data_IF_965543260605
#
_entry.id   IF_965543260605
#
_cell.length_a   1.000
_cell.length_b   1.000
_cell.length_c   1.000
_cell.angle_alpha   90.00
_cell.angle_beta   90.00
_cell.angle_gamma   90.00
#
_symmetry.space_group_name_H-M   'P 1'
#
loop_
_entity.id
_entity.type
_entity.pdbx_description
1 polymer ?
#
# COMPACT_ATOMS: atom_id res chain seq x y z
N UNK A 1 -36.27 50.95 15.39
CA UNK A 1 -35.45 50.65 16.78
C UNK A 1 -34.91 48.86 16.36
N UNK A 2 -34.81 48.32 15.50
CA UNK A 2 -34.48 47.09 15.42
C UNK A 2 -33.80 46.74 14.12
N UNK A 3 -32.64 46.97 13.95
CA UNK A 3 -31.80 46.55 12.43
C UNK A 3 -30.45 46.91 11.97
N UNK A 4 -29.56 46.74 13.57
CA UNK A 4 -28.57 47.45 13.10
C UNK A 4 -27.13 45.99 14.29
N UNK A 5 -27.58 45.13 14.86
CA UNK A 5 -26.74 43.68 15.63
C UNK A 5 -26.55 42.73 14.86
N UNK A 6 -26.47 42.46 13.66
CA UNK A 6 -25.72 41.23 13.02
C UNK A 6 -24.53 41.33 12.14
N UNK A 7 -24.12 42.52 11.92
CA UNK A 7 -23.21 42.22 11.23
C UNK A 7 -21.80 42.48 11.88
N UNK A 8 -21.81 42.65 13.34
CA UNK A 8 -20.47 42.97 14.16
C UNK A 8 -20.13 41.42 14.19
N UNK A 9 -20.83 40.48 13.96
CA UNK A 9 -20.12 39.00 14.76
C UNK A 9 -19.08 38.03 13.51
N UNK A 10 -19.50 38.47 12.23
CA UNK A 10 -18.63 38.24 10.95
C UNK A 10 -16.97 38.83 10.86
N UNK A 11 -16.18 39.79 11.68
CA UNK A 11 -15.18 40.93 11.67
C UNK A 11 -14.57 40.09 12.54
N UNK A 12 -14.69 38.98 13.44
CA UNK A 12 -13.75 38.23 14.22
C UNK A 12 -13.48 36.81 14.76
N UNK A 13 -14.37 36.56 13.09
CA UNK A 13 -14.03 34.83 12.81
C UNK A 13 -12.45 34.46 12.90
N UNK A 14 -11.97 34.16 13.91
CA UNK A 14 -10.12 34.01 13.65
C UNK A 14 -10.21 33.12 12.23
N UNK A 15 -9.38 33.38 11.82
CA UNK A 15 -8.54 33.20 10.33
C UNK A 15 -7.46 32.11 10.21
N UNK A 16 -8.00 31.45 11.58
CA UNK A 16 -6.96 30.10 12.17
C UNK A 16 -7.71 28.88 11.92
N UNK A 17 -9.01 28.87 10.97
CA UNK A 17 -9.52 28.28 10.39
C UNK A 17 -8.98 26.97 9.03
N UNK A 18 -8.00 27.46 8.85
CA UNK A 18 -7.51 26.59 7.97
C UNK A 18 -6.82 26.00 8.90
N UNK A 19 -6.83 24.71 8.87
CA UNK A 19 -5.92 23.94 9.66
C UNK A 19 -4.80 23.66 8.51
N UNK A 20 -3.64 23.88 9.51
CA UNK A 20 -2.40 24.13 8.65
C UNK A 20 -1.79 22.60 8.33
N UNK A 21 -2.46 22.23 6.85
CA UNK A 21 -1.68 21.48 6.46
C UNK A 21 -0.39 20.48 6.69
N UNK A 22 -0.71 19.57 7.30
CA UNK A 22 0.61 19.10 7.72
C UNK A 22 1.22 18.46 6.79
N UNK A 23 1.89 18.71 6.05
CA UNK A 23 2.69 18.26 4.64
C UNK A 23 3.93 17.15 5.03
N UNK A 24 3.11 16.33 5.45
CA UNK A 24 4.31 14.83 5.57
C UNK A 24 5.46 14.79 4.27
N UNK A 25 6.14 15.26 4.33
CA UNK A 25 7.16 14.80 3.56
C UNK A 25 7.60 13.46 3.55
N UNK A 26 7.60 11.96 2.47
CA UNK A 26 7.69 11.01 2.71
C UNK A 26 8.72 10.48 1.90
N UNK A 27 9.25 9.37 1.97
CA UNK A 27 10.13 8.99 0.82
C UNK A 27 9.96 7.37 0.67
N UNK A 28 9.61 6.84 -0.35
CA UNK A 28 9.74 5.07 -0.45
C UNK A 28 11.09 4.64 -0.31
N UNK A 29 11.25 4.10 0.80
CA UNK A 29 12.21 3.02 1.33
C UNK A 29 12.09 1.61 0.18
N UNK A 30 12.76 1.58 -0.84
CA UNK A 30 12.68 -0.11 -1.32
C UNK A 30 13.50 -0.49 -0.99
N UNK A 31 13.61 -1.95 -0.35
CA UNK A 31 14.84 -2.48 -0.09
C UNK A 31 14.88 -3.38 -1.31
N UNK A 32 16.50 -2.74 -1.94
CA UNK A 32 16.17 -3.00 -3.48
C UNK A 32 15.93 -4.67 -4.30
N UNK A 33 14.72 -4.80 -4.69
CA UNK A 33 14.33 -6.20 -5.25
C UNK A 33 15.57 -5.93 -6.62
N UNK A 34 16.10 -7.11 -6.54
CA UNK A 34 17.13 -7.54 -7.88
C UNK A 34 16.54 -7.19 -8.98
N UNK A 35 15.28 -6.87 -9.26
CA UNK A 35 14.42 -6.49 -10.15
C UNK A 35 14.49 -5.05 -11.47
N UNK A 36 15.09 -3.80 -10.63
CA UNK A 36 14.97 -2.97 -11.12
C UNK A 36 16.34 -2.66 -11.46
N UNK A 37 17.10 -2.96 -11.29
CA UNK A 37 18.97 -3.00 -11.38
C UNK A 37 19.59 -3.83 -10.75
N UNK A 38 20.14 -4.88 -11.58
CA UNK A 38 21.48 -5.15 -10.96
C UNK A 38 22.71 -4.33 -10.25
N UNK A 39 22.92 -3.33 -10.77
CA UNK A 39 23.73 -2.12 -10.56
C UNK A 39 23.48 -1.59 -9.44
N UNK A 40 22.26 -1.54 -8.47
CA UNK A 40 21.86 -0.62 -7.67
C UNK A 40 22.38 -1.55 -6.42
N UNK A 41 23.45 -1.00 -5.92
CA UNK A 41 24.04 -1.23 -4.43
C UNK A 41 23.28 -0.83 -3.24
N UNK A 42 23.04 -2.02 -2.63
CA UNK A 42 22.16 -1.27 -1.46
C UNK A 42 22.78 -0.03 -0.55
N UNK A 43 22.10 0.88 -0.47
CA UNK A 43 22.68 1.41 0.52
C UNK A 43 23.17 0.93 1.46
N UNK A 44 24.72 1.10 2.28
CA UNK A 44 24.85 1.09 3.75
C UNK A 44 23.64 1.52 4.39
N UNK A 45 23.61 1.07 5.88
CA UNK A 45 22.70 1.80 7.26
C UNK A 45 23.82 3.68 7.10
N UNK A 46 25.18 3.23 7.19
CA UNK A 46 25.74 4.67 7.09
C UNK A 46 25.61 5.49 5.91
N UNK A 47 25.25 4.81 4.57
CA UNK A 47 24.83 5.55 3.82
C UNK A 47 23.35 6.41 3.33
N UNK A 48 22.68 5.44 4.39
CA UNK A 48 21.42 5.95 4.34
C UNK A 48 21.31 7.20 5.17
N UNK A 49 22.17 7.05 6.62
CA UNK A 49 22.05 7.70 7.45
C UNK A 49 22.41 9.60 7.09
N UNK A 50 23.42 9.43 6.23
CA UNK A 50 23.79 10.60 5.49
C UNK A 50 23.40 11.08 4.63
N UNK A 51 22.72 10.21 4.09
CA UNK A 51 20.71 10.97 3.35
C UNK A 51 19.90 11.71 4.19
N UNK A 52 19.98 11.52 5.28
CA UNK A 52 19.01 11.53 6.22
C UNK A 52 19.32 12.70 7.36
N UNK A 53 21.06 12.76 7.03
CA UNK A 53 20.83 13.78 7.91
C UNK A 53 20.51 15.34 7.00
N UNK A 54 20.69 15.65 6.09
CA UNK A 54 19.83 16.83 5.08
C UNK A 54 18.28 16.88 5.24
N UNK A 55 17.83 15.96 6.24
CA UNK A 55 16.15 16.18 5.84
C UNK A 55 15.86 17.37 7.39
N UNK A 56 15.45 18.16 7.15
CA UNK A 56 15.31 19.06 8.00
C UNK A 56 13.49 18.83 8.77
N UNK A 57 12.69 17.93 7.61
CA UNK A 57 11.29 18.40 8.10
C UNK A 57 10.95 17.14 8.25
N UNK A 58 10.64 16.17 9.38
CA UNK A 58 10.56 14.34 9.65
C UNK A 58 8.78 14.31 9.11
N UNK A 59 8.31 13.52 8.61
CA UNK A 59 7.24 13.52 7.83
C UNK A 59 7.56 11.45 8.12
N UNK A 60 6.69 10.60 6.92
CA UNK A 60 6.28 8.99 6.97
C UNK A 60 7.63 8.97 5.72
N UNK A 61 7.90 7.47 6.35
CA UNK A 61 8.59 6.67 5.15
C UNK A 61 8.08 5.64 4.49
N UNK A 62 7.49 5.19 3.98
CA UNK A 62 6.72 4.09 2.88
C UNK A 62 7.85 3.00 2.85
N UNK A 63 7.40 2.32 3.87
CA UNK A 63 8.74 1.19 3.47
C UNK A 63 7.99 -0.31 3.13
N UNK A 64 8.85 -0.54 1.61
CA UNK A 64 8.36 -1.53 1.38
C UNK A 64 9.32 -2.43 0.30
N UNK A 65 8.74 -3.92 0.62
CA UNK A 65 10.08 -4.57 0.80
C UNK A 65 10.64 -5.26 2.05
N UNK A 66 10.44 -4.88 3.17
CA UNK A 66 10.93 -5.12 4.23
C UNK A 66 10.15 -5.90 5.09
N UNK A 67 8.53 -5.14 5.10
CA UNK A 67 7.32 -6.02 5.94
C UNK A 67 6.95 -7.57 5.15
N UNK A 68 7.48 -7.92 3.76
CA UNK A 68 6.78 -9.04 3.40
C UNK A 68 6.49 -10.39 4.36
N UNK A 69 5.71 -11.06 3.79
CA UNK A 69 5.39 -12.10 4.32
C UNK A 69 6.10 -13.23 4.10
N UNK A 70 7.17 -13.33 2.48
CA UNK A 70 7.99 -14.53 2.42
C UNK A 70 9.55 -14.15 2.86
N UNK A 71 9.49 -12.92 3.64
CA UNK A 71 10.84 -12.59 4.48
C UNK A 71 10.70 -12.83 5.50
N UNK A 72 9.68 -13.08 6.39
CA UNK A 72 8.87 -13.35 7.82
C UNK A 72 8.83 -14.46 8.24
N UNK A 73 8.34 -14.81 7.17
CA UNK A 73 8.08 -15.98 6.96
C UNK A 73 8.04 -17.10 6.12
N UNK A 74 9.04 -17.68 5.80
CA UNK A 74 9.56 -17.95 4.62
C UNK A 74 9.16 -19.24 4.01
N UNK A 75 8.38 -20.34 4.96
CA UNK A 75 8.23 -21.57 5.09
C UNK A 75 6.74 -21.60 6.11
N UNK A 76 5.47 -22.45 5.90
CA UNK A 76 4.66 -23.08 6.56
C UNK A 76 5.35 -23.44 7.96
N UNK A 77 4.34 -22.77 8.84
CA UNK A 77 4.70 -23.10 10.11
C UNK A 77 6.12 -22.65 10.77
N UNK A 78 6.77 -22.11 9.69
CA UNK A 78 8.30 -21.36 10.31
C UNK A 78 8.28 -20.18 11.28
N UNK A 79 8.30 -19.78 12.57
CA UNK A 79 8.38 -18.93 13.59
C UNK A 79 8.32 -17.44 12.67
N UNK A 80 7.84 -16.06 12.84
CA UNK A 80 8.03 -15.04 12.63
C UNK A 80 9.57 -14.24 12.43
N UNK A 81 10.12 -14.16 11.35
CA UNK A 81 11.87 -13.47 11.80
C UNK A 81 11.82 -12.33 11.64
N UNK A 82 11.70 -11.32 12.63
CA UNK A 82 11.40 -9.63 12.58
C UNK A 82 12.69 -9.05 12.65
N UNK A 83 13.97 -10.06 12.66
CA UNK A 83 15.42 -9.15 12.85
C UNK A 83 15.70 -8.27 11.88
N UNK A 84 15.33 -8.25 10.62
CA UNK A 84 15.25 -7.19 9.47
C UNK A 84 14.57 -6.11 9.70
N UNK A 85 13.40 -6.62 9.53
CA UNK A 85 12.08 -5.26 9.62
C UNK A 85 12.17 -4.28 11.20
N UNK A 86 12.75 -5.12 12.30
CA UNK A 86 13.05 -4.48 13.32
C UNK A 86 14.05 -3.19 13.57
N UNK A 87 15.36 -4.06 12.68
CA UNK A 87 16.51 -3.46 12.37
C UNK A 87 15.87 -1.85 11.30
N UNK A 88 15.02 -1.82 10.39
CA UNK A 88 14.64 -0.38 9.85
C UNK A 88 14.03 0.31 10.99
N UNK A 89 13.01 -0.60 11.25
CA UNK A 89 12.09 0.59 12.24
C UNK A 89 13.04 1.09 13.27
N UNK A 90 14.47 0.53 14.19
CA UNK A 90 14.50 1.34 14.93
C UNK A 90 15.73 2.29 14.05
N UNK A 91 15.84 1.85 12.59
CA UNK A 91 17.19 2.72 12.01
C UNK A 91 16.12 4.50 11.45
N UNK A 92 15.19 4.08 10.90
CA UNK A 92 14.11 5.39 11.06
C UNK A 92 13.46 6.23 11.92
N UNK A 93 12.97 5.49 13.37
CA UNK A 93 12.51 6.07 14.21
C UNK A 93 13.83 7.03 15.21
N UNK A 94 14.93 6.36 15.17
CA UNK A 94 16.26 6.89 15.72
C UNK A 94 16.20 8.02 15.10
N UNK A 95 15.71 8.61 13.93
CA UNK A 95 16.31 9.74 12.95
C UNK A 95 14.43 10.32 13.11
N UNK A 96 13.44 9.94 13.58
CA UNK A 96 12.23 10.42 14.16
C UNK A 96 11.08 10.75 12.81
N UNK A 97 11.26 9.46 12.16
CA UNK A 97 9.93 9.20 11.31
C UNK A 97 9.15 8.43 11.45
N UNK A 98 8.34 8.90 11.24
CA UNK A 98 7.19 7.60 11.07
C UNK A 98 7.13 6.71 9.86
N UNK A 99 6.58 5.53 9.78
CA UNK A 99 6.59 4.97 9.15
C UNK A 99 5.14 4.09 8.36
N UNK A 100 4.54 4.03 7.49
CA UNK A 100 3.99 3.42 6.86
C UNK A 100 4.24 1.45 6.21
N UNK A 101 3.58 0.90 6.30
CA UNK A 101 4.44 -0.72 6.47
C UNK A 101 3.37 -1.47 4.99
N UNK A 102 4.10 -2.31 4.15
CA UNK A 102 3.17 -3.06 2.90
C UNK A 102 3.48 -4.32 3.71
N UNK A 103 1.81 -5.06 3.26
CA UNK A 103 1.54 -6.33 3.47
C UNK A 103 1.59 -6.59 2.25
N UNK A 104 2.45 -7.24 2.05
CA UNK A 104 2.40 -8.50 0.68
C UNK A 104 2.15 -9.85 0.81
N UNK A 105 1.21 -10.18 0.61
CA UNK A 105 1.10 -11.66 0.43
C UNK A 105 1.48 -12.66 -0.82
N UNK A 106 3.33 -12.23 -0.74
CA UNK A 106 3.96 -13.06 -1.35
C UNK A 106 4.70 -14.50 -1.10
N UNK A 107 4.19 -15.05 -0.19
CA UNK A 107 4.82 -16.40 0.32
C UNK A 107 4.07 -17.53 -0.66
N UNK A 108 5.08 -18.02 -1.89
CA UNK A 108 4.26 -18.81 -2.62
C UNK A 108 3.98 -20.07 -2.29
N UNK A 109 4.09 -20.38 -0.85
CA UNK A 109 3.71 -21.62 0.06
C UNK A 109 2.60 -21.34 0.31
N UNK A 110 2.15 -20.46 0.17
CA UNK A 110 0.33 -19.60 0.78
C UNK A 110 -0.47 -19.29 -0.32
N UNK A 111 0.01 -19.80 -1.66
CA UNK A 111 -0.76 -18.96 -2.89
C UNK A 111 -2.25 -20.50 -3.30
N UNK A 112 -3.55 -19.34 -3.50
CA UNK A 112 -4.58 -20.12 -3.68
C UNK A 112 -4.08 -20.79 -5.64
N UNK A 113 -3.07 -20.57 -6.33
CA UNK A 113 -2.56 -21.32 -7.07
C UNK A 113 -1.01 -21.30 -7.39
N UNK A 114 -0.26 -21.67 -7.03
CA UNK A 114 1.25 -21.24 -7.25
C UNK A 114 1.88 -21.54 -8.55
N UNK A 115 1.73 -20.27 -9.00
CA UNK A 115 1.66 -20.51 -11.16
C UNK A 115 3.54 -20.10 -10.91
N UNK A 116 4.40 -21.14 -11.00
CA UNK A 116 5.63 -20.57 -11.72
C UNK A 116 6.11 -19.62 -12.63
N UNK A 117 5.16 -19.67 -13.15
CA UNK A 117 5.72 -18.36 -14.43
C UNK A 117 4.87 -16.50 -13.64
N UNK A 118 4.07 -17.01 -12.54
CA UNK A 118 4.36 -15.64 -12.09
C UNK A 118 5.63 -14.94 -11.31
N UNK A 119 6.40 -13.92 -11.17
CA UNK A 119 7.32 -13.57 -11.30
C UNK A 119 7.32 -13.43 -9.42
N UNK A 120 8.95 -14.28 -8.76
CA UNK A 120 9.33 -13.85 -7.52
C UNK A 120 8.90 -12.55 -6.72
N UNK A 121 7.84 -12.34 -5.81
CA UNK A 121 7.66 -11.72 -4.86
C UNK A 121 6.39 -11.04 -5.57
N UNK A 122 5.71 -11.46 -6.93
CA UNK A 122 4.42 -10.50 -7.12
C UNK A 122 3.56 -11.17 -5.95
N UNK A 123 2.46 -10.61 -5.61
CA UNK A 123 1.18 -10.88 -4.42
C UNK A 123 0.00 -11.39 -5.41
N UNK A 124 -0.64 -12.48 -4.72
CA UNK A 124 -1.71 -12.99 -4.83
C UNK A 124 -2.56 -13.51 -3.70
N UNK A 125 -3.78 -13.98 -3.51
CA UNK A 125 -4.70 -14.22 -2.48
C UNK A 125 -3.51 -15.77 -1.53
N UNK A 126 -3.60 -15.64 -0.58
CA UNK A 126 -3.60 -17.12 -0.09
C UNK A 126 -4.66 -18.30 -0.69
N UNK A 127 -4.09 -19.30 -0.41
CA UNK A 127 -5.25 -20.68 -0.70
C UNK A 127 -6.29 -20.41 0.49
N UNK A 128 -7.94 -21.21 0.07
CA UNK A 128 -8.51 -20.98 1.43
C UNK A 128 -8.58 -22.17 2.23
N UNK A 129 -7.37 -22.95 2.84
CA UNK A 129 -6.89 -23.29 3.61
C UNK A 129 -5.69 -22.62 4.05
N UNK A 130 -5.05 -21.62 3.69
CA UNK A 130 -4.08 -20.94 4.03
C UNK A 130 -4.69 -18.94 4.53
N UNK A 131 -5.65 -19.18 4.32
CA UNK A 131 -6.48 -17.31 4.77
C UNK A 131 -6.05 -17.18 6.32
N UNK A 132 -6.01 -18.44 7.81
CA UNK A 132 -5.68 -18.34 8.39
C UNK A 132 -4.48 -18.15 8.95
N UNK A 133 -3.31 -18.66 8.28
CA UNK A 133 -2.06 -18.11 8.27
C UNK A 133 -1.89 -16.69 8.09
N UNK A 134 -2.04 -16.51 6.77
CA UNK A 134 -2.15 -14.70 6.54
C UNK A 134 -2.72 -13.93 7.55
N UNK A 135 -3.98 -14.54 8.14
CA UNK A 135 -4.58 -13.17 9.12
C UNK A 135 -3.61 -13.39 10.48
N UNK A 136 -2.91 -14.43 10.50
CA UNK A 136 -2.05 -14.68 12.07
C UNK A 136 -0.86 -13.95 11.68
N UNK A 137 -0.29 -14.21 10.30
CA UNK A 137 0.82 -13.16 9.97
C UNK A 137 0.64 -11.55 9.77
N UNK A 138 -0.34 -11.01 9.42
CA UNK A 138 -0.98 -9.82 9.44
C UNK A 138 -1.20 -9.47 11.38
N UNK A 139 -1.72 -10.17 11.85
CA UNK A 139 -1.67 -10.05 13.52
C UNK A 139 -0.48 -9.99 14.15
N UNK A 140 0.61 -10.67 14.12
CA UNK A 140 1.98 -10.80 14.26
C UNK A 140 2.99 -9.23 13.63
N UNK A 141 2.08 -8.84 12.65
CA UNK A 141 3.31 -7.83 12.59
C UNK A 141 2.48 -6.63 13.12
N UNK A 142 0.73 -6.68 13.05
CA UNK A 142 0.26 -5.56 13.63
C UNK A 142 0.56 -5.36 15.32
N UNK A 143 0.42 -6.85 16.17
CA UNK A 143 1.27 -6.20 17.44
C UNK A 143 2.34 -6.18 17.75
N UNK A 144 3.48 -6.56 16.72
CA UNK A 144 4.68 -5.84 16.94
C UNK A 144 5.08 -4.46 16.75
N UNK A 145 4.31 -4.10 16.10
CA UNK A 145 4.05 -2.51 15.74
C UNK A 145 3.15 -1.50 16.57
N UNK A 146 2.47 -1.94 16.66
CA UNK A 146 1.18 -0.42 17.41
C UNK A 146 1.35 -0.04 18.30
N UNK A 147 2.03 -0.44 18.99
CA UNK A 147 2.87 0.31 20.65
C UNK A 147 2.28 0.59 21.51
N UNK A 148 0.63 -0.61 21.54
CA UNK A 148 0.08 -1.04 22.76
C UNK A 148 0.35 -1.18 24.30
N UNK A 149 1.63 -1.45 24.26
CA UNK A 149 2.69 -1.77 25.28
C UNK A 149 2.95 -3.34 25.34
N UNK A 150 2.20 -4.30 24.43
CA UNK A 150 1.61 -5.71 24.47
C UNK A 150 2.95 -5.84 23.29
N UNK A 151 3.90 -7.21 23.57
CA UNK A 151 4.39 -7.81 22.23
C UNK A 151 5.15 -6.70 21.37
N UNK A 152 5.62 -5.53 21.75
CA UNK A 152 5.90 -4.57 21.19
C UNK A 152 7.57 -4.81 20.56
N UNK A 153 8.04 -4.45 19.15
CA UNK A 153 9.49 -4.32 19.35
C UNK A 153 10.12 -3.59 20.62
N UNK A 154 10.72 -4.31 20.90
CA UNK A 154 11.66 -3.83 22.05
C UNK A 154 12.22 -2.44 21.48
N UNK A 155 12.17 -1.10 22.19
CA UNK A 155 12.46 0.15 21.77
C UNK A 155 11.93 0.77 20.72
N UNK A 156 10.79 0.14 20.39
CA UNK A 156 9.79 1.10 19.26
C UNK A 156 9.83 2.44 19.86
N UNK A 157 9.77 3.46 18.96
CA UNK A 157 9.43 4.24 19.79
C UNK A 157 7.87 5.56 19.34
N UNK A 158 7.92 4.59 17.87
CA UNK A 158 6.49 5.15 17.04
C UNK A 158 5.79 4.42 16.23
N UNK A 159 4.33 4.01 16.95
CA UNK A 159 3.97 3.57 16.33
C UNK A 159 3.29 3.16 14.92
N UNK A 160 3.22 2.12 14.25
CA UNK A 160 3.28 1.91 12.76
C UNK A 160 1.50 2.19 13.04
N UNK A 161 1.07 3.19 12.15
CA UNK A 161 -0.17 3.42 12.26
C UNK A 161 -0.95 2.86 10.79
N UNK A 162 -0.29 3.56 9.86
CA UNK A 162 -0.97 2.68 8.40
C UNK A 162 -0.27 1.49 8.16
N UNK A 163 -1.07 0.32 7.30
CA UNK A 163 -0.46 -0.80 6.41
C UNK A 163 -1.16 -0.59 5.07
N UNK A 164 -0.13 -0.60 4.57
CA UNK A 164 -0.96 -0.50 2.64
C UNK A 164 -0.90 -2.44 2.30
N UNK A 165 -1.90 -2.36 1.89
CA UNK A 165 -2.32 -3.44 1.42
C UNK A 165 -1.92 -3.77 -0.07
N UNK A 166 -0.78 -4.61 -0.24
CA UNK A 166 0.33 -4.54 -1.57
C UNK A 166 0.75 -3.68 -2.29
N UNK A 167 1.51 -4.10 -3.12
CA UNK A 167 2.05 -2.54 -4.11
C UNK A 167 0.93 -2.47 -4.94
N UNK A 168 1.21 -1.70 -5.86
CA UNK A 168 0.43 -0.72 -7.14
C UNK A 168 -0.58 -2.08 -7.60
N UNK A 169 -2.02 -2.27 -7.96
CA UNK A 169 -2.89 -2.90 -8.69
C UNK A 169 -2.75 -2.75 -10.30
N UNK A 170 -2.95 -3.27 -11.02
CA UNK A 170 -2.90 -3.37 -12.40
C UNK A 170 -3.58 -4.47 -13.19
N UNK A 171 -4.36 -4.45 -14.09
CA UNK A 171 -5.35 -5.11 -14.37
C UNK A 171 -5.21 -5.90 -15.78
N UNK A 172 -4.69 -7.22 -16.56
CA UNK A 172 -4.74 -7.49 -18.04
C UNK A 172 -5.87 -7.89 -18.50
N UNK A 173 -5.82 -8.50 -19.68
CA UNK A 173 -7.13 -9.03 -20.53
C UNK A 173 -8.01 -10.15 -20.20
N UNK A 174 -7.19 -10.24 -18.95
CA UNK A 174 -8.01 -12.10 -18.56
C UNK A 174 -8.43 -11.92 -17.50
N UNK A 175 -8.71 -10.46 -16.58
CA UNK A 175 -9.03 -10.07 -15.80
C UNK A 175 -8.36 -10.53 -14.02
N UNK A 176 -6.61 -10.67 -14.36
CA UNK A 176 -5.75 -11.33 -13.85
C UNK A 176 -4.82 -9.61 -13.43
N UNK A 177 -4.05 -9.87 -12.41
CA UNK A 177 -3.16 -8.69 -12.01
C UNK A 177 -2.04 -9.03 -12.87
N UNK A 178 -1.28 -8.22 -13.01
CA UNK A 178 0.31 -8.02 -13.21
C UNK A 178 1.04 -9.05 -13.19
N UNK A 179 1.49 -10.28 -14.20
CA UNK A 179 1.97 -11.44 -13.26
C UNK A 179 3.32 -11.77 -14.10
N UNK A 180 3.72 -10.41 -14.12
CA UNK A 180 5.10 -9.90 -14.89
C UNK A 180 6.01 -9.04 -14.37
N UNK A 181 5.73 -7.89 -13.36
CA UNK A 181 6.06 -7.21 -12.20
C UNK A 181 5.90 -7.40 -11.28
N UNK A 182 6.60 -7.33 -10.31
CA UNK A 182 6.09 -7.77 -8.76
C UNK A 182 6.80 -5.69 -8.24
N UNK A 183 6.50 -5.53 -7.28
CA UNK A 183 5.75 -6.15 -6.33
C UNK A 183 3.83 -6.08 -6.74
N UNK A 184 3.94 -6.25 -7.64
CA UNK A 184 2.23 -6.06 -8.27
C UNK A 184 1.42 -7.06 -7.57
N UNK A 185 0.04 -6.79 -7.58
CA UNK A 185 -1.14 -7.76 -7.63
C UNK A 185 -1.06 -8.91 -9.52
N UNK A 186 -0.99 -10.40 -8.75
CA UNK A 186 -0.68 -11.03 -9.84
C UNK A 186 -2.63 -11.72 -9.85
N UNK A 187 -3.23 -11.30 -9.07
CA UNK A 187 -4.35 -12.21 -9.30
C UNK A 187 -5.68 -11.55 -9.47
N UNK A 188 -6.70 -12.14 -9.49
CA UNK A 188 -8.02 -11.67 -9.98
C UNK A 188 -8.55 -10.43 -8.87
N UNK A 189 -9.18 -9.48 -9.24
CA UNK A 189 -10.08 -8.04 -8.22
C UNK A 189 -11.27 -8.76 -7.26
N UNK A 190 -11.39 -9.94 -7.00
CA UNK A 190 -12.23 -11.05 -6.62
C UNK A 190 -11.26 -11.61 -5.21
N UNK A 191 -10.30 -12.07 -5.72
CA UNK A 191 -9.15 -12.42 -4.74
C UNK A 191 -8.31 -11.32 -3.83
N UNK A 192 -8.33 -9.80 -4.82
CA UNK A 192 -7.81 -8.64 -4.32
C UNK A 192 -8.43 -8.53 -3.02
N UNK A 193 -10.36 -8.05 -3.07
CA UNK A 193 -11.46 -7.73 -2.46
C UNK A 193 -11.50 -8.74 -1.31
N UNK A 194 -11.42 -10.04 -1.32
CA UNK A 194 -11.51 -11.14 -0.20
C UNK A 194 -10.10 -10.95 0.62
N UNK A 195 -8.62 -10.66 -0.26
CA UNK A 195 -7.86 -10.59 0.84
C UNK A 195 -7.55 -9.31 1.58
N UNK A 196 -8.28 -8.01 1.21
CA UNK A 196 -8.68 -6.98 1.74
C UNK A 196 -9.35 -6.88 3.16
N UNK A 197 -10.79 -7.38 2.79
CA UNK A 197 -11.25 -8.15 4.05
C UNK A 197 -10.64 -9.13 5.09
N UNK A 198 -9.88 -9.78 4.63
CA UNK A 198 -8.69 -10.79 5.57
C UNK A 198 -8.45 -10.33 6.28
N UNK A 199 -7.37 -9.31 5.99
CA UNK A 199 -6.48 -8.01 6.32
C UNK A 199 -7.13 -7.21 7.33
N UNK A 200 -8.32 -6.40 6.83
CA UNK A 200 -8.59 -5.39 7.58
C UNK A 200 -9.21 -6.17 8.70
N UNK A 201 -10.11 -7.67 9.06
CA UNK A 201 -10.46 -8.25 10.36
C UNK A 201 -9.36 -8.46 10.80
N UNK A 202 -8.07 -9.11 10.31
CA UNK A 202 -6.64 -9.36 11.24
C UNK A 202 -6.43 -7.97 12.03
N UNK A 203 -6.13 -7.21 11.24
CA UNK A 203 -5.45 -5.86 11.64
C UNK A 203 -6.54 -5.42 12.94
N UNK A 204 -7.43 -5.20 12.99
CA UNK A 204 -8.74 -4.95 13.65
C UNK A 204 -8.50 -5.80 14.85
N UNK A 205 -8.11 -7.20 15.14
CA UNK A 205 -8.34 -7.94 16.24
C UNK A 205 -6.71 -7.83 16.75
N UNK A 206 -5.55 -7.22 16.09
CA UNK A 206 -4.22 -7.36 16.33
C UNK A 206 -4.37 -5.71 17.22
N UNK A 207 -5.31 -4.49 16.72
CA UNK A 207 -5.24 -3.61 17.21
C UNK A 207 -6.75 -3.29 17.34
N UNK A 208 -7.54 -3.70 18.36
CA UNK A 208 -9.01 -3.03 18.50
C UNK A 208 -9.17 -1.70 18.89
N UNK A 209 -8.38 -0.91 19.48
CA UNK A 209 -8.33 0.36 19.95
C UNK A 209 -8.38 1.19 18.51
N UNK A 210 -8.02 0.35 17.25
CA UNK A 210 -8.06 1.67 16.16
C UNK A 210 -7.34 2.59 15.37
N UNK A 211 -6.37 2.26 16.33
CA UNK A 211 -4.92 3.47 16.13
C UNK A 211 -4.30 3.14 14.86
N UNK A 212 -4.39 1.81 14.42
CA UNK A 212 -4.12 1.23 13.28
C UNK A 212 -4.79 1.44 12.30
N UNK A 213 -4.36 1.54 10.50
CA UNK A 213 -5.60 1.92 9.59
C UNK A 213 -4.77 0.59 8.30
N UNK A 214 -5.85 0.48 7.96
CA UNK A 214 -5.73 -0.09 6.66
C UNK A 214 -5.65 0.61 5.44
N UNK A 215 -4.91 0.75 4.32
CA UNK A 215 -4.62 1.86 3.63
C UNK A 215 -4.73 0.48 2.07
N UNK A 216 -5.59 1.08 1.19
CA UNK A 216 -5.87 0.15 0.06
C UNK A 216 -4.36 0.10 -0.88
N UNK A 217 -4.20 -0.96 -1.63
CA UNK A 217 -3.33 -0.66 -2.73
C UNK A 217 -3.78 0.33 -3.84
N UNK A 218 -2.85 0.95 -4.11
CA UNK A 218 -2.89 2.33 -5.04
C UNK A 218 -3.03 1.30 -6.39
N UNK A 219 -3.78 2.13 -7.30
CA UNK A 219 -4.29 1.19 -8.56
C UNK A 219 -3.21 2.51 -9.56
N UNK A 220 -2.77 1.40 -10.41
CA UNK A 220 -2.35 2.09 -11.46
C UNK A 220 -2.76 1.91 -12.94
N UNK A 221 -3.53 3.29 -12.34
CA UNK A 221 -4.24 4.00 -14.15
C UNK A 221 -3.74 4.54 -14.88
N UNK A 222 -2.35 3.67 -15.56
CA UNK A 222 -1.85 4.26 -16.55
C UNK A 222 -2.93 4.12 -18.57
N UNK A 223 -3.65 3.32 -18.21
CA UNK A 223 -4.55 3.28 -19.18
C UNK A 223 -5.85 3.99 -18.84
N UNK A 224 -6.33 4.51 -17.33
CA UNK A 224 -6.89 5.89 -17.34
C UNK A 224 -6.83 7.30 -18.12
N UNK A 225 -5.03 7.30 -17.38
CA UNK A 225 -4.88 9.32 -17.98
C UNK A 225 -3.97 9.40 -18.81
N UNK A 226 -3.54 8.51 -19.70
CA UNK A 226 -3.04 8.44 -20.76
C UNK A 226 -4.48 8.76 -22.12
N UNK A 227 -5.37 8.36 -21.48
CA UNK A 227 -6.86 8.97 -22.37
C UNK A 227 -7.46 10.11 -22.29
N UNK A 228 -6.48 11.32 -22.20
CA UNK A 228 -6.96 12.73 -22.16
C UNK A 228 -6.60 12.85 -23.34
N UNK A 229 -7.71 13.05 -24.32
CA UNK A 229 -7.46 13.16 -25.71
C UNK A 229 -6.79 14.83 -25.95
N UNK A 230 -6.94 15.18 -25.39
CA UNK A 230 -6.38 16.60 -25.25
C UNK A 230 -4.31 17.09 -24.50
N UNK A 231 -4.03 15.78 -24.47
CA UNK A 231 -2.39 15.38 -24.29
C UNK A 231 -2.08 14.77 -25.45
N UNK A 232 -2.15 15.28 -27.02
CA UNK A 232 -1.53 14.16 -28.02
C UNK A 232 -0.24 14.68 -28.24
N UNK A 233 0.82 15.50 -27.31
CA UNK A 233 1.90 15.65 -27.39
C UNK A 233 2.97 14.77 -27.21
N UNK A 234 2.41 13.71 -26.13
CA UNK A 234 3.23 12.89 -25.60
C UNK A 234 3.34 11.30 -25.93
N UNK A 235 2.64 11.37 -27.24
CA UNK A 235 2.39 9.58 -27.73
C UNK A 235 3.11 9.26 -29.40
N UNK A 236 4.37 8.84 -28.56
CA UNK A 236 5.18 8.06 -30.01
C UNK A 236 4.53 7.49 -31.18
N UNK A 237 4.94 7.57 -32.17
CA UNK A 237 3.88 7.14 -33.56
C UNK A 237 3.70 5.28 -33.35
N UNK A 238 4.30 4.82 -32.43
CA UNK A 238 3.86 3.71 -31.67
C UNK A 238 3.53 3.70 -30.41
N UNK A 239 2.46 4.50 -29.69
CA UNK A 239 2.12 4.92 -28.99
C UNK A 239 0.34 4.52 -28.82
N UNK A 240 -0.16 4.79 -27.51
CA UNK A 240 -1.23 4.51 -26.86
C UNK A 240 -2.21 4.71 -27.91
N UNK A 241 -2.18 6.12 -28.57
CA UNK A 241 -3.75 6.62 -29.74
C UNK A 241 -3.92 5.63 -30.23
N UNK A 242 -2.74 5.63 -31.42
CA UNK A 242 -2.89 4.83 -32.68
C UNK A 242 -3.90 3.04 -32.27
N UNK A 243 -3.06 2.45 -31.40
CA UNK A 243 -3.36 0.94 -30.71
C UNK A 243 -4.92 1.12 -30.04
N UNK A 244 -5.23 2.42 -29.20
CA UNK A 244 -7.12 2.89 -29.18
C UNK A 244 -7.47 2.77 -30.15
N UNK A 245 -7.53 3.36 -31.41
CA UNK A 245 -8.45 3.88 -32.66
C UNK A 245 -8.48 2.24 -33.02
N UNK A 246 -7.50 0.62 -33.01
CA UNK A 246 -7.45 -0.10 -33.24
C UNK A 246 -8.05 -1.15 -32.16
N UNK A 247 -8.42 -0.69 -30.91
CA UNK A 247 -9.10 -1.29 -30.32
C UNK A 247 -7.89 -2.22 -29.54
N UNK A 248 -6.74 -1.84 -29.52
CA UNK A 248 -5.88 -2.18 -28.85
C UNK A 248 -5.26 -1.52 -27.69
N UNK A 249 -4.76 -1.78 -26.61
CA UNK A 249 -4.27 -0.96 -25.53
C UNK A 249 -2.54 -0.88 -25.46
N UNK A 250 -1.89 -0.19 -25.03
CA UNK A 250 -0.32 -0.38 -24.47
C UNK A 250 -0.22 -1.48 -23.74
N UNK A 251 0.52 -2.64 -24.65
CA UNK A 251 0.70 -4.04 -24.38
C UNK A 251 -0.25 -5.15 -24.64
N UNK A 252 -1.53 -4.89 -25.17
CA UNK A 252 -2.02 -5.59 -25.74
C UNK A 252 -3.51 -5.91 -24.88
N UNK A 253 -3.38 -5.26 -23.88
CA UNK A 253 -4.67 -5.22 -22.34
C UNK A 253 -6.02 -4.62 -22.68
N UNK A 254 -6.93 -5.18 -22.27
CA UNK A 254 -8.56 -4.63 -22.29
C UNK A 254 -8.51 -3.56 -21.54
N UNK A 255 -8.70 -2.46 -21.90
CA UNK A 255 -8.83 -1.40 -21.10
C UNK A 255 -10.21 -1.83 -19.98
N UNK A 256 -11.39 -2.07 -20.73
CA UNK A 256 -12.28 -2.35 -19.98
C UNK A 256 -12.20 -3.48 -18.50
N UNK A 257 -10.85 -3.78 -18.27
CA UNK A 257 -10.71 -4.93 -17.46
C UNK A 257 -10.35 -4.07 -16.29
N UNK A 258 -8.99 -2.90 -16.63
CA UNK A 258 -9.03 -1.89 -15.48
C UNK A 258 -10.49 -1.36 -15.12
N UNK A 259 -10.42 -0.45 -16.04
CA UNK A 259 -11.61 0.49 -15.67
C UNK A 259 -13.14 -0.90 -14.84
N UNK A 260 -13.34 -1.83 -14.98
CA UNK A 260 -13.92 -2.82 -14.55
C UNK A 260 -13.87 -3.06 -13.09
N UNK A 261 -12.74 -3.57 -13.06
CA UNK A 261 -11.94 -3.43 -11.96
C UNK A 261 -11.82 -2.43 -10.68
N UNK A 262 -11.81 -1.52 -11.19
CA UNK A 262 -11.76 0.17 -10.70
C UNK A 262 -12.80 0.07 -9.94
N UNK A 263 -13.86 0.22 -10.78
CA UNK A 263 -15.62 0.12 -10.66
C UNK A 263 -16.04 -0.77 -9.44
N UNK A 264 -15.52 -1.89 -9.76
CA UNK A 264 -15.84 -2.78 -9.12
C UNK A 264 -15.11 -2.60 -7.34
N UNK A 265 -14.16 -2.17 -7.49
CA UNK A 265 -13.21 -2.22 -5.99
C UNK A 265 -14.28 -0.63 -5.13
N UNK A 266 -14.25 0.20 -5.87
CA UNK A 266 -15.08 1.78 -5.45
C UNK A 266 -16.35 0.77 -5.10
N UNK A 267 -17.10 0.77 -6.16
CA UNK A 267 -18.33 -0.25 -6.00
C UNK A 267 -18.29 -1.04 -4.32
N UNK A 268 -17.24 -1.86 -4.08
CA UNK A 268 -17.13 -2.74 -3.13
C UNK A 268 -16.27 -2.15 -1.65
N UNK A 269 -15.62 -0.72 -2.04
CA UNK A 269 -15.27 -0.14 -0.68
C UNK A 269 -16.24 0.73 -0.34
N UNK A 270 -17.47 0.98 -1.06
CA UNK A 270 -18.60 2.25 -1.04
C UNK A 270 -19.12 1.63 -0.36
N UNK A 271 -20.01 0.42 -0.59
CA UNK A 271 -21.05 -0.62 -0.55
C UNK A 271 -20.47 -1.18 1.37
N UNK A 272 -20.71 -1.60 2.23
CA UNK A 272 -20.37 -2.54 3.28
C UNK A 272 -21.71 -3.27 3.50
N UNK A 273 -21.95 -4.38 3.43
CA UNK A 273 -22.76 -5.11 3.82
C UNK A 273 -22.65 -5.14 5.35
N UNK A 274 -22.37 -4.78 5.70
CA UNK A 274 -22.24 -4.94 7.63
C UNK A 274 -22.32 -3.88 8.75
N UNK A 275 -22.39 -2.38 8.02
CA UNK A 275 -22.75 -0.78 9.16
C UNK A 275 -21.76 -0.51 9.11
N UNK A 276 -20.57 -1.06 9.53
CA UNK A 276 -19.88 -0.16 10.41
C UNK A 276 -18.72 0.88 9.23
N UNK A 277 -18.57 1.79 9.68
CA UNK A 277 -18.18 3.35 9.09
C UNK A 277 -16.53 3.25 8.87
N UNK A 278 -16.31 2.66 7.66
CA UNK A 278 -14.89 3.01 7.48
C UNK A 278 -14.01 3.96 7.57
N UNK A 279 -12.76 3.89 8.70
CA UNK A 279 -12.03 4.99 8.84
C UNK A 279 -10.76 4.87 6.91
N UNK A 280 -11.42 4.37 6.06
CA UNK A 280 -10.67 3.84 4.73
C UNK A 280 -9.60 5.24 4.27
N UNK A 281 -8.66 4.59 3.88
CA UNK A 281 -7.80 6.37 3.51
C UNK A 281 -7.68 5.11 1.60
N UNK A 282 -8.00 5.93 0.96
CA UNK A 282 -8.54 5.37 -0.24
C UNK A 282 -7.46 6.30 -1.16
#
# INVERSE_FOLDING_TARGET
>A
MKTLLCFAALLFAPLQLFAQSDWRFGFEYNENWPFWSPRWAHPTHAQLLTKLAHVTSRGAINVNGVGNWSSIQSREGEEYNFATPDSIVRLFQAQGFELTWYLNCEARWAWVNPNPAVRLGASMAPAPDKEDDWQNFVRAVVERYDGDGTDDMPGLLIPIRFYIMTGEIKFDKSGLGDQENPPFWADTIDNLLRLHRLTYAALRAADPSGNTKLVSSGAVLWDLYADFPDYPEFDPPQGTIPLRLQNQSYKGNSYMNGWRALQKMLASFGDEGDGVECDYIG
#
